data_IF_494445443219
#
_entry.id   IF_494445443219
#
_cell.length_a   1.000
_cell.length_b   1.000
_cell.length_c   1.000
_cell.angle_alpha   90.00
_cell.angle_beta   90.00
_cell.angle_gamma   90.00
#
_symmetry.space_group_name_H-M   'P 1'
#
loop_
_entity.id
_entity.type
_entity.pdbx_description
1 polymer ?
#
# COMPACT_ATOMS: atom_id res chain seq x y z
N UNK A 1 9.75 37.51 20.43
CA UNK A 1 9.60 35.87 21.37
C UNK A 1 8.56 35.24 20.97
N UNK A 2 7.19 35.71 20.15
CA UNK A 2 5.81 35.18 20.26
C UNK A 2 5.51 34.13 19.16
N UNK A 3 6.60 33.78 18.47
CA UNK A 3 6.63 32.69 17.30
C UNK A 3 7.21 31.63 17.24
N UNK A 4 7.65 31.29 18.52
CA UNK A 4 8.17 30.02 19.15
C UNK A 4 7.62 29.40 19.84
N UNK A 5 6.66 29.75 20.34
CA UNK A 5 5.52 29.10 21.49
C UNK A 5 4.54 28.23 20.68
N UNK A 6 3.76 29.02 19.41
CA UNK A 6 3.11 28.39 18.65
C UNK A 6 3.47 27.39 17.94
N UNK A 7 4.53 26.78 17.62
CA UNK A 7 5.39 25.45 16.33
C UNK A 7 5.42 24.63 17.44
N UNK A 8 5.62 24.65 18.79
CA UNK A 8 5.79 23.75 19.70
C UNK A 8 4.71 22.90 20.07
N UNK A 9 3.67 24.11 20.38
CA UNK A 9 2.75 23.59 21.23
C UNK A 9 1.12 22.76 19.71
N UNK A 10 1.12 23.41 18.47
CA UNK A 10 0.98 22.83 17.42
C UNK A 10 1.36 21.44 17.14
N UNK A 11 2.84 21.16 16.81
CA UNK A 11 3.38 19.38 17.02
C UNK A 11 3.00 18.64 18.54
N UNK A 12 2.46 19.08 19.45
CA UNK A 12 2.28 18.80 20.76
C UNK A 12 0.97 17.91 20.66
N UNK A 13 -0.16 18.80 19.86
CA UNK A 13 -1.46 18.92 19.58
C UNK A 13 -1.44 17.73 18.31
N UNK A 14 -0.54 18.21 17.51
CA UNK A 14 -0.90 17.08 16.33
C UNK A 14 -0.34 15.80 16.83
N UNK A 15 0.98 15.31 17.88
CA UNK A 15 1.37 14.37 18.28
C UNK A 15 0.06 12.98 18.81
N UNK A 16 -0.53 14.68 19.74
CA UNK A 16 -1.31 13.42 20.73
C UNK A 16 -2.84 13.38 19.76
N UNK A 17 -2.84 14.12 19.07
CA UNK A 17 -4.25 13.89 17.97
C UNK A 17 -3.95 12.70 16.96
N UNK A 18 -2.86 12.32 16.33
CA UNK A 18 -2.38 11.24 15.80
C UNK A 18 -2.20 9.74 16.56
N UNK A 19 -2.10 10.37 18.21
CA UNK A 19 -2.05 9.14 18.99
C UNK A 19 -3.51 8.65 18.93
N UNK A 20 -4.03 9.42 19.57
CA UNK A 20 -5.86 9.43 19.89
C UNK A 20 -6.32 8.72 18.06
N UNK A 21 -6.03 9.06 17.23
CA UNK A 21 -6.66 8.49 15.87
C UNK A 21 -6.28 7.49 15.36
N UNK A 22 -4.70 6.83 15.71
CA UNK A 22 -3.76 5.93 15.82
C UNK A 22 -4.78 4.52 16.85
N UNK A 23 -5.48 4.73 18.20
CA UNK A 23 -5.44 4.01 19.07
C UNK A 23 -6.97 3.61 18.37
N UNK A 24 -7.91 4.78 17.87
CA UNK A 24 -9.16 4.78 17.55
C UNK A 24 -8.79 3.72 16.21
N UNK A 25 -8.27 3.51 15.58
CA UNK A 25 -8.07 2.84 14.46
C UNK A 25 -7.60 1.69 14.75
N UNK A 26 -6.89 1.53 15.63
CA UNK A 26 -6.33 -0.47 16.43
C UNK A 26 -7.40 -0.96 17.02
N UNK A 27 -8.65 0.16 17.61
CA UNK A 27 -9.71 -0.25 17.88
C UNK A 27 -10.41 -1.11 17.63
N UNK A 28 -10.53 -0.48 15.81
CA UNK A 28 -11.19 -0.64 14.94
C UNK A 28 -10.85 -2.05 13.90
N UNK A 29 -9.56 -2.24 14.11
CA UNK A 29 -8.49 -3.65 13.81
C UNK A 29 -7.89 -3.19 12.61
N UNK A 30 -7.86 -1.37 12.41
CA UNK A 30 -7.75 -1.44 11.28
C UNK A 30 -5.52 -1.10 10.98
N UNK A 31 -5.22 -0.67 10.32
CA UNK A 31 -3.70 -0.16 10.38
C UNK A 31 -3.41 0.97 11.00
N UNK A 32 -2.86 0.93 11.90
CA UNK A 32 -2.32 2.45 12.62
C UNK A 32 -2.16 3.67 11.65
N UNK A 33 -1.28 3.45 10.72
CA UNK A 33 -0.73 4.44 9.57
C UNK A 33 -2.12 5.59 9.06
N UNK A 34 -3.34 4.57 9.29
CA UNK A 34 -4.72 5.55 9.21
C UNK A 34 -5.21 6.01 10.28
N UNK A 35 -5.08 6.15 10.78
CA UNK A 35 -5.06 6.82 12.29
C UNK A 35 -4.26 8.42 12.31
N UNK A 36 -3.20 8.21 11.80
CA UNK A 36 -1.99 9.03 11.33
C UNK A 36 -2.46 9.95 10.13
N UNK A 37 -3.32 9.24 8.77
CA UNK A 37 -3.45 9.96 8.01
C UNK A 37 -5.27 10.82 8.12
N UNK A 38 -5.89 9.77 9.32
CA UNK A 38 -6.92 10.76 9.58
C UNK A 38 -6.89 12.18 10.64
N UNK A 39 -5.70 11.88 11.40
CA UNK A 39 -5.40 13.12 12.45
C UNK A 39 -5.13 14.23 11.69
N UNK A 40 -4.43 14.09 10.24
CA UNK A 40 -3.95 14.89 9.13
C UNK A 40 -5.10 15.72 8.62
N UNK A 41 -6.06 14.73 8.50
CA UNK A 41 -7.68 15.32 7.64
C UNK A 41 -8.12 16.31 8.96
N UNK A 42 -8.27 15.67 10.16
CA UNK A 42 -8.58 16.25 10.96
C UNK A 42 -8.37 17.46 11.78
N UNK A 43 -6.98 17.59 11.72
CA UNK A 43 -6.45 18.57 11.95
C UNK A 43 -5.83 19.52 10.94
N UNK A 44 -5.95 19.55 9.69
CA UNK A 44 -5.59 20.15 8.32
C UNK A 44 -6.81 20.66 8.57
N UNK A 45 -6.89 21.29 7.07
CA UNK A 45 -7.53 22.44 6.68
C UNK A 45 -8.94 22.00 6.29
N UNK A 46 -9.45 20.87 5.78
CA UNK A 46 -10.47 19.86 5.75
C UNK A 46 -11.11 19.94 6.77
N UNK A 47 -10.59 19.96 7.98
CA UNK A 47 -11.32 19.49 9.47
C UNK A 47 -10.92 20.72 10.35
N UNK A 48 -10.23 20.88 11.34
CA UNK A 48 -10.23 22.05 12.53
C UNK A 48 -9.26 23.62 11.83
N UNK A 49 -8.20 23.17 10.39
CA UNK A 49 -7.29 24.39 10.66
C UNK A 49 -6.39 24.04 11.09
N UNK A 50 -6.06 23.33 12.16
CA UNK A 50 -4.69 23.93 13.12
C UNK A 50 -3.48 23.60 12.37
N UNK A 51 -3.55 22.99 11.59
CA UNK A 51 -2.23 23.12 10.67
C UNK A 51 -1.60 23.78 9.57
N UNK A 52 -1.58 25.25 9.71
CA UNK A 52 -1.12 25.33 8.12
C UNK A 52 0.13 25.60 7.18
N UNK A 53 0.98 25.38 8.33
CA UNK A 53 2.46 25.74 7.49
C UNK A 53 2.90 24.51 6.71
N UNK A 54 2.59 24.24 5.69
CA UNK A 54 2.67 23.63 4.61
C UNK A 54 4.35 23.13 4.25
N UNK A 55 5.42 24.40 4.33
CA UNK A 55 6.69 23.72 3.44
C UNK A 55 7.78 22.96 4.97
N UNK A 56 7.85 23.39 6.35
CA UNK A 56 8.19 22.51 7.50
C UNK A 56 7.79 21.33 7.66
N UNK A 57 6.53 21.08 6.67
CA UNK A 57 5.23 19.95 6.74
C UNK A 57 5.96 18.53 5.47
N UNK A 58 6.41 19.18 4.68
CA UNK A 58 6.87 18.82 3.37
C UNK A 58 8.54 18.04 3.57
N UNK A 59 9.19 19.11 4.04
CA UNK A 59 10.87 18.39 4.95
C UNK A 59 10.80 17.03 5.60
N UNK A 60 9.85 17.57 6.53
CA UNK A 60 9.51 16.27 7.41
C UNK A 60 8.65 15.04 6.70
N UNK A 61 8.27 15.29 5.66
CA UNK A 61 7.09 14.15 5.02
C UNK A 61 8.47 13.58 4.18
N UNK A 62 9.31 14.11 3.08
CA UNK A 62 10.43 13.67 2.97
C UNK A 62 11.50 12.98 3.45
N UNK A 63 11.83 13.67 4.69
CA UNK A 63 12.38 12.83 5.65
C UNK A 63 11.76 11.28 6.27
N UNK A 64 10.56 11.48 6.07
CA UNK A 64 9.80 10.13 6.78
C UNK A 64 9.74 8.91 5.70
N UNK A 65 9.45 9.80 4.56
CA UNK A 65 9.83 9.05 3.31
C UNK A 65 11.18 8.02 3.33
N UNK A 66 12.36 8.75 3.54
CA UNK A 66 13.80 8.02 3.15
C UNK A 66 13.78 7.09 4.46
N UNK A 67 13.25 7.63 5.77
CA UNK A 67 13.37 6.79 6.92
C UNK A 67 12.53 5.10 6.67
N UNK A 68 11.41 5.47 5.89
CA UNK A 68 10.47 4.68 5.33
C UNK A 68 11.34 3.69 4.56
N UNK A 69 12.15 3.87 3.78
CA UNK A 69 12.41 3.25 2.61
C UNK A 69 13.73 2.36 3.14
N UNK A 70 14.65 3.12 4.24
CA UNK A 70 15.72 2.64 5.10
C UNK A 70 14.99 1.47 5.71
N UNK A 71 14.04 1.79 6.45
CA UNK A 71 13.57 0.60 7.24
C UNK A 71 13.55 -0.35 6.10
N UNK A 72 12.83 -0.49 5.44
CA UNK A 72 11.87 -1.47 4.36
C UNK A 72 13.38 -2.32 4.42
N UNK A 73 14.55 -1.53 3.44
CA UNK A 73 15.47 -2.04 3.14
C UNK A 73 15.90 -2.94 4.65
N UNK A 74 16.26 -2.46 5.66
CA UNK A 74 16.61 -3.49 6.96
C UNK A 74 15.47 -4.67 7.40
N UNK A 75 13.97 -4.08 6.97
CA UNK A 75 13.19 -5.72 7.38
C UNK A 75 13.17 -6.69 6.59
N UNK A 76 13.62 -6.16 4.98
CA UNK A 76 14.04 -7.09 3.99
C UNK A 76 15.08 -8.56 4.41
N UNK A 77 14.54 -9.45 4.44
CA UNK A 77 15.30 -10.49 4.46
C UNK A 77 15.01 -11.17 3.45
N UNK A 78 16.72 -10.74 2.36
CA UNK A 78 17.10 -11.34 1.68
C UNK A 78 17.29 -13.00 1.29
N UNK A 79 17.47 -13.74 2.82
CA UNK A 79 17.47 -15.13 2.36
C UNK A 79 16.78 -15.75 2.00
N UNK A 80 15.09 -15.59 2.60
CA UNK A 80 14.11 -15.84 2.81
C UNK A 80 13.28 -15.62 0.88
N UNK A 81 13.63 -14.38 0.73
CA UNK A 81 13.57 -14.25 -0.66
C UNK A 81 14.02 -15.01 -1.58
N UNK A 82 15.30 -15.17 -1.03
CA UNK A 82 15.91 -16.23 -2.26
C UNK A 82 15.23 -17.55 -2.37
N UNK A 83 14.76 -18.16 -1.88
CA UNK A 83 14.09 -19.00 -2.07
C UNK A 83 12.68 -18.92 -3.02
N UNK A 84 12.76 -18.07 -3.46
CA UNK A 84 10.99 -17.82 -4.11
C UNK A 84 11.37 -16.82 -5.05
N UNK A 85 12.75 -16.73 -5.38
CA UNK A 85 13.20 -14.91 -6.13
C UNK A 85 12.42 -14.74 -7.65
N UNK A 86 12.37 -15.53 -8.14
CA UNK A 86 11.98 -16.14 -9.45
C UNK A 86 10.44 -16.00 -9.75
N UNK A 87 9.40 -16.77 -8.71
CA UNK A 87 7.56 -16.54 -8.94
C UNK A 87 7.62 -15.17 -8.30
N UNK A 88 8.53 -14.17 -7.56
CA UNK A 88 8.20 -13.50 -6.68
C UNK A 88 8.84 -11.68 -7.90
N UNK A 89 10.11 -12.26 -8.65
CA UNK A 89 10.45 -10.69 -9.23
C UNK A 89 9.38 -11.21 -10.67
N UNK A 90 9.20 -12.37 -11.11
CA UNK A 90 8.49 -12.34 -12.41
C UNK A 90 6.83 -11.96 -12.74
N UNK A 91 6.59 -12.44 -11.11
CA UNK A 91 5.38 -11.92 -10.90
C UNK A 91 5.06 -10.54 -10.17
N UNK A 92 6.07 -9.51 -10.20
CA UNK A 92 6.13 -8.38 -9.94
C UNK A 92 6.35 -8.17 -11.11
N UNK A 93 7.12 -8.11 -11.50
CA UNK A 93 7.46 -7.53 -12.97
C UNK A 93 6.47 -7.30 -14.37
N UNK A 94 5.84 -8.74 -14.41
CA UNK A 94 4.34 -8.48 -15.30
C UNK A 94 3.34 -8.02 -14.55
N UNK A 95 2.34 -7.96 -13.38
CA UNK A 95 2.00 -6.84 -12.47
C UNK A 95 2.00 -5.64 -12.91
N UNK A 96 3.64 -4.99 -12.77
CA UNK A 96 3.75 -3.71 -13.32
C UNK A 96 3.65 -3.68 -14.72
N UNK A 97 4.06 -4.52 -15.75
CA UNK A 97 3.82 -4.26 -17.73
C UNK A 97 2.33 -4.50 -17.51
N UNK A 98 1.35 -5.24 -16.64
CA UNK A 98 0.46 -5.51 -17.51
C UNK A 98 -0.55 -4.45 -16.58
N UNK A 99 -0.31 -3.88 -15.24
CA UNK A 99 -1.24 -2.06 -14.86
C UNK A 99 -0.71 -1.37 -15.54
N UNK A 100 0.82 -1.26 -16.46
CA UNK A 100 1.10 -0.41 -17.31
C UNK A 100 0.47 -0.62 -18.94
N UNK A 101 0.03 -1.63 -19.16
CA UNK A 101 -0.80 -1.78 -20.30
C UNK A 101 -2.85 -1.66 -20.49
N UNK A 102 -2.85 -1.90 -18.89
CA UNK A 102 -4.47 -1.57 -18.58
C UNK A 102 -4.32 -0.17 -18.83
N UNK A 103 -3.94 0.49 -17.72
CA UNK A 103 -3.75 1.82 -17.48
C UNK A 103 -3.19 2.89 -18.63
N UNK A 104 -2.54 2.55 -20.00
CA UNK A 104 -2.13 3.05 -21.03
C UNK A 104 -3.47 2.85 -22.00
N UNK A 105 -4.21 1.46 -22.24
CA UNK A 105 -5.34 1.50 -22.75
C UNK A 105 -6.38 2.34 -22.69
N UNK A 106 -6.80 2.44 -21.32
CA UNK A 106 -7.57 3.49 -20.34
C UNK A 106 -7.19 4.95 -20.94
N UNK A 107 -5.72 5.22 -20.45
CA UNK A 107 -5.44 6.52 -20.95
C UNK A 107 -5.22 7.14 -22.25
N UNK A 108 -5.71 6.21 -23.31
CA UNK A 108 -5.71 6.31 -24.21
C UNK A 108 -7.48 6.88 -24.79
N UNK A 109 -8.47 6.06 -23.99
CA UNK A 109 -9.81 6.40 -24.06
C UNK A 109 -10.07 7.68 -23.28
N UNK A 110 -9.07 8.21 -22.80
CA UNK A 110 -9.36 8.86 -21.82
C UNK A 110 -8.50 10.51 -22.15
N UNK A 111 -7.73 10.41 -23.09
CA UNK A 111 -7.19 11.24 -23.26
C UNK A 111 -5.93 11.49 -22.40
N UNK A 112 -5.27 10.83 -21.56
CA UNK A 112 -4.45 10.70 -20.30
C UNK A 112 -3.05 11.28 -20.98
N UNK A 113 -1.93 11.85 -20.46
CA UNK A 113 -0.65 12.00 -20.57
C UNK A 113 -0.13 10.58 -20.11
N UNK A 114 1.23 10.42 -20.81
CA UNK A 114 2.11 9.39 -20.37
C UNK A 114 2.56 9.02 -19.20
N UNK A 115 2.93 10.72 -18.53
CA UNK A 115 3.14 10.27 -17.16
C UNK A 115 1.84 10.11 -16.45
N UNK A 116 1.27 10.29 -16.32
CA UNK A 116 -0.45 10.19 -15.78
C UNK A 116 -0.14 8.70 -15.84
N UNK A 117 -0.31 8.39 -16.83
CA UNK A 117 -0.74 6.54 -17.29
C UNK A 117 0.43 5.74 -16.00
N UNK A 118 1.49 6.29 -15.95
CA UNK A 118 2.86 5.60 -15.55
C UNK A 118 2.68 5.69 -14.08
N UNK A 119 2.67 6.82 -13.36
CA UNK A 119 1.98 6.96 -12.31
C UNK A 119 1.35 6.11 -11.61
N UNK A 120 -0.34 6.02 -12.47
CA UNK A 120 -1.43 5.68 -12.22
C UNK A 120 -0.95 3.74 -12.30
N UNK A 121 -0.68 3.42 -13.29
CA UNK A 121 0.21 2.33 -12.89
C UNK A 121 1.00 1.57 -12.29
N UNK A 122 2.14 2.27 -11.72
CA UNK A 122 2.90 1.93 -11.04
C UNK A 122 1.83 2.05 -9.47
N UNK A 123 1.42 2.86 -9.06
CA UNK A 123 0.16 3.32 -7.61
C UNK A 123 -0.76 1.68 -7.76
N UNK A 124 -1.49 1.47 -8.38
CA UNK A 124 -2.07 0.31 -8.89
C UNK A 124 -1.31 -0.87 -8.88
N UNK A 125 -0.33 -1.18 -9.30
CA UNK A 125 0.55 -2.89 -9.43
C UNK A 125 0.97 -2.71 -8.03
N UNK A 126 1.01 -1.94 -6.55
CA UNK A 126 1.87 -2.15 -5.96
C UNK A 126 0.76 -2.32 -4.72
N UNK A 127 0.68 -3.38 -3.60
CA UNK A 127 0.03 -4.31 -2.76
C UNK A 127 0.33 -3.30 -0.94
N UNK A 128 -0.40 -3.86 -0.06
CA UNK A 128 0.43 -3.28 0.71
C UNK A 128 0.42 -4.58 1.64
N UNK A 129 1.84 -4.73 2.27
CA UNK A 129 2.55 -5.45 2.79
C UNK A 129 2.03 -5.50 3.91
N UNK A 130 1.75 -4.70 4.85
CA UNK A 130 1.57 -5.21 6.55
C UNK A 130 0.14 -5.51 6.30
N UNK A 131 -1.20 -4.98 5.41
CA UNK A 131 -2.69 -5.89 5.52
C UNK A 131 -2.48 -7.22 5.21
N UNK A 132 -1.41 -7.47 3.96
CA UNK A 132 -1.62 -8.83 3.75
C UNK A 132 -0.80 -9.69 4.30
N UNK A 133 0.44 -9.33 5.28
CA UNK A 133 0.77 -10.21 6.22
C UNK A 133 -0.29 -10.42 7.57
N UNK A 134 -0.69 -9.69 7.64
CA UNK A 134 -1.78 -9.71 8.77
C UNK A 134 -3.15 -10.43 8.52
N UNK A 135 -3.60 -10.55 7.40
CA UNK A 135 -4.24 -11.11 6.88
C UNK A 135 -3.80 -13.14 6.69
N UNK A 136 -2.62 -12.62 6.22
CA UNK A 136 -2.57 -14.14 6.06
C UNK A 136 -2.06 -15.01 7.48
N UNK A 137 -1.76 -13.96 8.78
CA UNK A 137 -1.41 -14.57 10.00
C UNK A 137 -2.78 -15.06 10.47
N UNK A 138 -3.83 -14.33 10.23
CA UNK A 138 -5.43 -14.38 10.63
C UNK A 138 -6.09 -15.93 10.27
N UNK A 139 -5.87 -16.13 8.89
CA UNK A 139 -6.06 -17.12 8.10
C UNK A 139 -4.82 -18.31 8.48
N UNK A 140 -3.97 -17.77 9.05
CA UNK A 140 -2.90 -19.01 9.02
C UNK A 140 -2.24 -19.71 8.18
N UNK A 141 -2.55 -18.74 7.13
CA UNK A 141 -1.85 -19.08 5.67
C UNK A 141 -0.03 -18.57 5.91
N UNK A 142 0.51 -17.66 6.68
CA UNK A 142 1.84 -16.87 6.77
C UNK A 142 2.93 -18.30 6.62
N UNK A 143 2.51 -19.42 6.81
CA UNK A 143 3.74 -20.44 6.93
C UNK A 143 3.59 -21.08 5.71
N UNK A 144 2.58 -21.18 4.94
CA UNK A 144 2.30 -22.56 4.24
C UNK A 144 3.22 -21.36 2.68
N UNK A 145 2.84 -22.66 1.43
CA UNK A 145 3.35 -21.92 0.42
C UNK A 145 2.71 -20.68 0.15
N UNK A 146 1.19 -20.62 0.17
CA UNK A 146 0.60 -19.26 -0.30
C UNK A 146 1.55 -18.17 0.80
N UNK A 147 1.55 -18.03 2.09
CA UNK A 147 2.00 -17.37 2.32
C UNK A 147 3.68 -17.07 2.07
N UNK A 148 4.49 -17.86 1.78
CA UNK A 148 5.62 -17.54 1.21
C UNK A 148 5.58 -16.97 -0.27
N UNK A 149 4.77 -17.29 -0.83
CA UNK A 149 4.56 -16.95 -2.89
C UNK A 149 4.37 -15.59 -2.18
N UNK A 150 2.98 -14.95 -1.38
CA UNK A 150 2.71 -13.67 -1.63
C UNK A 150 3.37 -12.99 -0.62
N UNK A 151 3.68 -13.30 0.37
CA UNK A 151 5.37 -12.48 1.00
C UNK A 151 6.45 -12.32 0.21
N UNK A 152 6.88 -13.33 -0.78
CA UNK A 152 8.03 -13.02 -1.39
C UNK A 152 7.28 -11.95 -2.77
N UNK A 153 6.39 -12.17 -3.33
CA UNK A 153 5.67 -10.88 -4.52
C UNK A 153 6.11 -9.92 -3.29
N UNK A 154 5.24 -9.38 -2.22
CA UNK A 154 4.92 -8.44 -1.55
C UNK A 154 6.99 -7.39 -1.53
N UNK A 155 7.90 -8.21 -1.14
CA UNK A 155 9.20 -8.15 -0.86
C UNK A 155 9.57 -7.60 -2.44
N UNK A 156 9.20 -8.41 -3.24
CA UNK A 156 9.59 -8.04 -4.82
C UNK A 156 8.99 -6.66 -5.34
N UNK A 157 8.18 -6.41 -5.06
CA UNK A 157 7.15 -5.04 -4.82
C UNK A 157 7.48 -3.81 -4.28
N UNK A 158 7.92 -4.72 -3.05
CA UNK A 158 8.66 -3.13 -1.90
C UNK A 158 10.49 -2.58 -2.62
N UNK A 159 10.76 -3.82 -3.21
CA UNK A 159 11.90 -3.68 -4.13
C UNK A 159 12.00 -2.59 -5.04
N UNK A 160 10.70 -2.93 -5.81
CA UNK A 160 10.22 -2.09 -7.27
C UNK A 160 9.74 -0.57 -6.95
N UNK A 161 9.39 -0.25 -5.65
CA UNK A 161 9.27 0.81 -5.29
C UNK A 161 10.21 2.02 -6.05
N UNK A 162 11.40 2.04 -5.85
CA UNK A 162 12.70 2.07 -5.64
C UNK A 162 12.67 3.24 -7.70
N UNK A 163 13.24 1.99 -7.93
CA UNK A 163 12.78 2.08 -9.84
C UNK A 163 12.14 2.63 -9.93
N UNK A 164 10.69 2.15 -9.58
CA UNK A 164 9.41 3.23 -10.27
C UNK A 164 9.62 4.71 -9.31
N UNK A 165 10.48 5.04 -8.33
CA UNK A 165 10.59 6.64 -8.34
C UNK A 165 11.68 7.11 -8.92
N UNK A 166 12.55 6.49 -9.43
CA UNK A 166 13.59 6.97 -10.35
C UNK A 166 12.75 6.77 -12.39
N UNK A 167 12.18 6.28 -12.25
CA UNK A 167 11.40 6.16 -13.39
C UNK A 167 10.63 7.50 -13.27
N UNK A 168 9.89 7.95 -12.24
CA UNK A 168 8.80 9.41 -12.26
C UNK A 168 9.98 10.36 -12.48
N UNK A 169 10.92 10.15 -10.78
CA UNK A 169 11.26 11.63 -11.08
C UNK A 169 12.28 11.57 -12.44
N UNK A 170 12.10 10.83 -13.36
CA UNK A 170 13.41 11.02 -14.45
C UNK A 170 12.24 12.00 -15.81
N UNK A 171 10.59 12.05 -15.21
CA UNK A 171 10.09 12.88 -15.90
C UNK A 171 9.88 14.26 -15.71
N UNK A 172 11.18 14.86 -14.93
CA UNK A 172 11.40 16.50 -15.28
C UNK A 172 11.59 17.33 -16.39
N UNK A 173 10.89 17.80 -17.15
CA UNK A 173 11.33 18.61 -18.14
C UNK A 173 10.56 18.44 -19.27
N UNK A 174 10.33 18.96 -20.22
CA UNK A 174 9.39 19.14 -21.29
C UNK A 174 9.70 18.28 -22.83
N UNK A 175 11.15 17.61 -22.28
CA UNK A 175 12.23 16.97 -23.03
C UNK A 175 11.96 15.37 -23.32
N UNK A 176 11.24 14.50 -22.31
CA UNK A 176 11.17 13.39 -22.27
C UNK A 176 12.43 12.54 -21.61
N UNK A 177 12.17 11.33 -21.21
CA UNK A 177 13.37 10.18 -20.20
C UNK A 177 14.73 11.09 -21.39
N UNK A 178 15.73 11.95 -20.73
CA UNK A 178 16.48 11.70 -21.59
C UNK A 178 18.04 10.57 -21.26
N UNK A 179 18.49 9.89 -22.21
CA UNK A 179 19.52 9.77 -22.61
C UNK A 179 19.84 8.87 -21.13
N UNK A 180 20.74 10.29 -20.28
CA UNK A 180 21.31 9.95 -19.39
C UNK A 180 20.66 9.45 -17.88
N UNK A 181 19.12 9.77 -17.97
CA UNK A 181 18.41 9.55 -17.25
C UNK A 181 17.62 7.65 -17.35
N UNK A 182 18.23 6.97 -18.41
CA UNK A 182 17.53 6.01 -18.29
C UNK A 182 19.07 5.23 -18.50
N UNK A 183 20.00 5.78 -18.59
CA UNK A 183 21.28 5.24 -18.05
C UNK A 183 21.35 5.06 -16.55
N UNK A 184 21.27 6.66 -15.58
CA UNK A 184 20.96 5.85 -14.44
C UNK A 184 20.24 5.33 -13.94
N UNK A 185 19.14 4.91 -14.19
CA UNK A 185 17.87 3.97 -14.19
C UNK A 185 18.77 2.83 -14.06
N UNK A 186 18.99 1.97 -15.59
CA UNK A 186 19.66 1.13 -15.53
C UNK A 186 20.85 0.78 -14.69
N UNK A 187 21.75 1.59 -14.12
CA UNK A 187 22.97 1.52 -13.52
C UNK A 187 21.97 1.04 -11.78
N UNK A 188 21.35 1.83 -11.75
CA UNK A 188 20.55 1.94 -10.16
C UNK A 188 19.77 0.38 -10.10
N UNK A 189 18.99 -0.06 -11.43
CA UNK A 189 18.35 -1.54 -11.08
C UNK A 189 19.63 -2.33 -11.07
N UNK A 190 20.64 -2.48 -12.20
CA UNK A 190 22.01 -3.17 -11.94
C UNK A 190 22.36 -3.13 -10.78
N UNK A 191 22.50 -2.42 -9.87
CA UNK A 191 23.65 -2.50 -8.89
C UNK A 191 22.70 -2.87 -7.88
N UNK A 192 21.42 -2.70 -7.62
CA UNK A 192 20.49 -3.30 -6.47
C UNK A 192 20.39 -4.62 -6.84
N UNK A 193 20.22 -5.11 -8.22
CA UNK A 193 20.55 -6.38 -8.52
C UNK A 193 21.75 -7.27 -8.08
N UNK A 194 22.73 -6.61 -8.05
CA UNK A 194 24.21 -6.78 -7.78
C UNK A 194 23.99 -6.98 -6.09
N UNK A 195 24.04 -6.14 -5.75
CA UNK A 195 23.71 -5.61 -4.12
C UNK A 195 22.23 -6.97 -3.39
N UNK A 196 21.56 -6.85 -3.79
CA UNK A 196 20.74 -8.22 -3.19
C UNK A 196 21.26 -9.59 -3.70
N UNK A 197 22.20 -9.97 -4.75
CA UNK A 197 22.35 -11.08 -5.05
C UNK A 197 24.06 -11.33 -4.18
N UNK A 198 24.43 -10.15 -4.12
CA UNK A 198 25.60 -10.53 -3.07
C UNK A 198 25.01 -10.21 -1.65
N UNK A 199 24.41 -9.71 -0.85
CA UNK A 199 23.88 -9.66 -0.02
C UNK A 199 23.03 -11.50 0.57
N UNK A 200 22.29 -12.00 -0.53
CA UNK A 200 21.76 -12.97 -0.33
C UNK A 200 22.53 -14.51 -0.17
N UNK A 201 23.86 -13.91 -0.27
CA UNK A 201 24.69 -15.59 -0.17
C UNK A 201 24.93 -15.62 1.27
N UNK A 202 25.13 -16.44 1.88
CA UNK A 202 25.09 -17.23 3.04
C UNK A 202 25.82 -16.49 4.22
N UNK A 203 26.63 -15.79 4.28
CA UNK A 203 27.31 -14.94 4.94
C UNK A 203 26.77 -13.49 5.29
N UNK A 204 26.69 -13.14 6.49
CA UNK A 204 26.27 -12.12 6.82
C UNK A 204 27.06 -11.11 6.78
N UNK A 205 27.03 -10.04 6.73
CA UNK A 205 27.91 -9.02 6.38
C UNK A 205 28.38 -8.47 7.65
N UNK A 206 29.90 -8.39 7.88
CA UNK A 206 30.68 -7.81 9.14
C UNK A 206 30.41 -6.21 8.72
N UNK A 207 30.21 -5.07 9.01
CA UNK A 207 30.43 -3.98 8.70
C UNK A 207 31.66 -3.21 9.65
N UNK A 208 32.29 -2.33 8.93
CA UNK A 208 33.86 -2.21 9.47
C UNK A 208 33.41 -1.44 11.16
N UNK A 209 32.06 -0.95 11.46
CA UNK A 209 32.29 -0.23 12.72
C UNK A 209 31.53 -1.50 14.00
N UNK A 210 31.32 -2.45 13.28
CA UNK A 210 30.81 -3.67 14.23
C UNK A 210 31.70 -4.06 15.40
N UNK A 211 33.00 -3.90 15.31
CA UNK A 211 33.49 -3.65 16.46
C UNK A 211 33.74 -2.43 18.01
N UNK A 212 33.45 -1.49 17.05
CA UNK A 212 33.29 -0.13 18.42
C UNK A 212 32.40 0.13 18.47
N UNK A 213 30.93 -0.42 17.77
CA UNK A 213 29.84 0.42 18.34
C UNK A 213 29.08 -1.01 19.57
N UNK A 214 29.64 -2.15 19.68
CA UNK A 214 29.66 -2.66 20.37
C UNK A 214 29.77 -3.34 22.01
N UNK A 215 30.02 -1.72 22.15
CA UNK A 215 30.14 -1.30 23.97
C UNK A 215 29.64 0.03 24.47
N UNK A 216 29.21 0.87 23.62
CA UNK A 216 28.66 1.98 23.34
C UNK A 216 26.67 1.74 23.43
N UNK A 217 25.58 1.11 23.52
CA UNK A 217 24.00 1.28 23.43
C UNK A 217 23.88 2.72 22.65
N UNK A 218 24.45 3.95 23.18
CA UNK A 218 23.99 5.48 22.95
C UNK A 218 24.50 5.05 21.48
N UNK A 219 25.52 4.90 20.74
CA UNK A 219 26.11 4.97 19.58
C UNK A 219 25.55 4.50 18.67
N UNK A 220 24.52 3.09 18.76
CA UNK A 220 23.57 2.28 17.41
C UNK A 220 22.89 3.04 16.89
N UNK A 221 22.13 3.66 17.49
CA UNK A 221 20.91 4.50 16.87
C UNK A 221 21.59 5.69 16.14
N UNK A 222 22.50 6.63 16.55
CA UNK A 222 23.24 7.42 15.36
C UNK A 222 23.82 7.08 14.38
N UNK A 223 24.54 5.96 14.99
CA UNK A 223 25.43 5.09 13.42
C UNK A 223 24.44 4.24 12.35
N UNK A 224 23.39 3.95 12.95
CA UNK A 224 22.29 3.83 12.17
C UNK A 224 22.01 4.47 11.14
N UNK A 225 21.11 5.76 12.28
CA UNK A 225 21.21 6.89 10.70
C UNK A 225 21.86 7.43 10.23
N UNK A 226 23.61 7.58 10.83
CA UNK A 226 24.92 7.97 9.95
C UNK A 226 25.16 7.39 9.08
N UNK A 227 24.79 6.07 8.87
CA UNK A 227 24.87 5.15 7.36
C UNK A 227 23.97 5.61 6.68
N UNK A 228 22.63 5.36 7.24
CA UNK A 228 21.15 5.97 6.39
C UNK A 228 21.55 7.46 5.85
N UNK A 229 21.69 8.41 6.13
CA UNK A 229 22.04 9.60 6.04
C UNK A 229 22.95 10.05 5.15
N UNK A 230 24.30 9.21 5.46
CA UNK A 230 25.49 9.19 5.03
C UNK A 230 25.38 8.62 3.50
N UNK A 231 24.96 7.51 3.11
CA UNK A 231 24.09 6.46 1.97
C UNK A 231 23.77 7.83 1.14
N UNK A 232 22.37 8.13 1.51
CA UNK A 232 21.16 8.81 0.93
C UNK A 232 22.17 10.54 0.37
N UNK A 233 23.14 10.78 1.17
CA UNK A 233 24.18 12.17 0.62
C UNK A 233 24.71 11.87 -0.48
N UNK A 234 25.32 10.68 -0.05
CA UNK A 234 26.96 9.80 -1.57
C UNK A 234 25.32 9.60 -2.73
N UNK A 235 24.02 8.90 -2.33
CA UNK A 235 23.30 9.09 -3.69
C UNK A 235 22.44 10.17 -4.10
N UNK A 236 22.39 11.26 -3.12
CA UNK A 236 21.87 12.70 -4.08
C UNK A 236 22.99 13.21 -4.64
N UNK A 237 24.49 13.06 -4.25
CA UNK A 237 25.81 13.60 -4.73
C UNK A 237 25.78 12.83 -6.22
N UNK A 238 25.48 11.67 -6.49
CA UNK A 238 25.56 10.80 -7.77
C UNK A 238 24.24 11.61 -8.56
N UNK A 239 23.31 12.13 -8.18
CA UNK A 239 22.03 12.78 -8.91
C UNK A 239 21.51 11.86 -8.73
N UNK A 240 20.99 10.90 -8.35
CA UNK A 240 20.29 9.93 -7.87
C UNK A 240 19.35 10.28 -6.55
N UNK A 241 18.43 9.54 -6.08
CA UNK A 241 17.49 9.75 -5.33
C UNK A 241 17.86 9.71 -4.06
N UNK A 242 17.81 10.57 -3.03
CA UNK A 242 18.59 10.48 -1.18
C UNK A 242 17.49 9.02 -0.83
N UNK A 243 16.82 8.79 -1.18
CA UNK A 243 15.46 7.77 -1.12
C UNK A 243 16.42 5.89 -1.33
N UNK A 244 17.08 6.79 -2.31
CA UNK A 244 17.89 4.93 -3.17
C UNK A 244 19.02 5.02 -2.37
N UNK A 245 19.81 5.93 -1.91
CA UNK A 245 20.64 5.81 -0.93
C UNK A 245 20.29 4.77 0.68
N UNK A 246 19.32 5.62 0.94
CA UNK A 246 18.66 5.19 2.45
C UNK A 246 18.18 3.89 1.67
N UNK A 247 17.48 3.31 1.32
CA UNK A 247 17.30 2.27 1.01
C UNK A 247 18.41 1.23 0.74
N UNK A 248 19.11 1.51 0.20
CA UNK A 248 20.32 1.02 0.18
C UNK A 248 21.23 0.50 1.70
N UNK A 249 21.32 1.05 1.93
CA UNK A 249 21.80 1.49 3.67
C UNK A 249 21.35 0.24 4.13
N UNK A 250 19.95 0.45 4.41
CA UNK A 250 19.01 -0.24 4.93
C UNK A 250 19.32 -1.45 4.61
N UNK A 251 19.39 -1.99 3.29
CA UNK A 251 19.30 -3.47 2.77
C UNK A 251 21.08 -3.66 3.10
N UNK A 252 21.57 -2.91 3.53
CA UNK A 252 23.17 -3.53 3.91
C UNK A 252 23.18 -4.21 5.43
N UNK A 253 22.40 -3.16 6.20
CA UNK A 253 22.51 -3.29 8.01
C UNK A 253 21.19 -4.49 7.80
N UNK A 254 20.21 -4.04 7.30
CA UNK A 254 19.35 -5.70 7.24
C UNK A 254 19.94 -6.84 7.07
N UNK A 255 21.07 -7.27 6.39
CA UNK A 255 22.01 -8.59 6.07
C UNK A 255 23.24 -8.82 6.46
N UNK A 256 23.34 -7.50 7.70
CA UNK A 256 24.34 -7.47 8.60
C UNK A 256 24.63 -8.41 9.56
N UNK A 257 25.27 -8.48 10.02
CA UNK A 257 25.30 -9.29 12.01
C UNK A 257 24.25 -8.53 12.88
N UNK A 258 24.57 -6.81 13.13
CA UNK A 258 24.03 -6.23 13.53
C UNK A 258 22.36 -5.93 13.79
N UNK A 259 21.86 -6.34 12.51
CA UNK A 259 20.58 -6.10 12.15
C UNK A 259 19.67 -6.28 13.33
N UNK A 260 19.76 -7.42 14.04
CA UNK A 260 18.68 -7.00 15.04
C UNK A 260 18.49 -5.53 16.35
N UNK A 261 20.27 -5.33 16.74
CA UNK A 261 20.02 -4.04 17.71
C UNK A 261 19.84 -3.03 16.61
N UNK A 262 20.49 -3.31 15.75
CA UNK A 262 19.90 -1.62 14.30
C UNK A 262 18.87 -1.79 14.33
N UNK A 263 17.54 -2.69 13.95
CA UNK A 263 16.05 -2.47 14.18
C UNK A 263 15.58 -1.90 15.02
N UNK A 264 15.69 -2.81 16.16
CA UNK A 264 15.83 -2.20 17.96
C UNK A 264 16.05 -1.01 18.22
N UNK A 265 17.07 -0.38 17.65
CA UNK A 265 17.46 0.86 18.24
C UNK A 265 17.03 1.99 17.29
N UNK A 266 16.59 1.60 16.02
CA UNK A 266 16.18 2.63 14.52
C UNK A 266 14.34 2.98 14.68
N UNK A 267 13.65 1.44 15.06
CA UNK A 267 12.61 1.55 15.28
C UNK A 267 11.85 2.58 15.69
N UNK A 268 11.97 2.77 17.14
CA UNK A 268 11.10 3.81 17.56
C UNK A 268 11.07 5.45 16.71
N UNK A 269 12.59 5.44 16.07
CA UNK A 269 12.47 7.24 15.57
C UNK A 269 11.77 6.92 14.32
N UNK A 270 11.69 5.61 13.55
CA UNK A 270 11.17 5.40 12.43
C UNK A 270 9.83 5.53 12.57
N UNK A 271 8.74 5.11 13.87
CA UNK A 271 7.67 5.01 14.50
C UNK A 271 6.85 6.50 14.01
N UNK A 272 8.06 7.26 14.61
CA UNK A 272 7.33 8.83 15.20
C UNK A 272 7.79 9.65 13.56
N UNK A 273 9.01 9.22 12.65
CA UNK A 273 8.74 9.76 11.07
C UNK A 273 7.80 9.25 10.00
N UNK A 274 7.24 7.86 10.37
CA UNK A 274 6.16 7.99 9.84
C UNK A 274 4.62 7.96 10.19
N UNK A 275 4.59 8.39 11.36
CA UNK A 275 3.94 9.02 11.67
C UNK A 275 3.59 10.55 11.32
N UNK A 276 4.71 11.14 10.92
CA UNK A 276 4.52 12.58 10.14
C UNK A 276 4.30 12.78 8.72
N UNK A 277 4.75 11.75 8.46
CA UNK A 277 4.74 11.37 6.80
C UNK A 277 3.27 10.58 6.38
N UNK A 278 2.42 10.09 7.11
CA UNK A 278 1.54 9.45 6.87
C UNK A 278 0.37 10.78 7.81
N UNK A 279 0.87 11.71 8.24
CA UNK A 279 -0.26 12.76 8.63
C UNK A 279 -0.17 13.76 7.70
N UNK A 280 1.22 13.69 6.94
CA UNK A 280 1.17 15.10 5.85
C UNK A 280 0.29 14.84 4.70
N UNK A 281 0.33 13.34 4.27
CA UNK A 281 -0.59 13.10 3.41
C UNK A 281 -2.45 13.34 3.81
N UNK A 282 -2.53 12.87 5.14
CA UNK A 282 -4.02 13.86 5.55
C UNK A 282 -4.10 14.95 5.61
N UNK A 283 -3.28 15.84 5.89
CA UNK A 283 -3.34 17.19 5.36
C UNK A 283 -3.86 17.42 3.86
N UNK A 284 -3.05 16.57 3.24
CA UNK A 284 -3.33 16.75 2.12
C UNK A 284 -5.06 15.72 1.44
N UNK A 285 -5.94 15.61 2.32
CA UNK A 285 -6.92 14.97 2.07
C UNK A 285 -8.09 15.66 2.17
N UNK A 286 -8.62 15.84 0.78
CA UNK A 286 -9.79 17.16 0.89
C UNK A 286 -11.11 16.34 0.80
N UNK A 287 -11.81 15.71 2.47
CA UNK A 287 -12.79 15.54 2.51
C UNK A 287 -14.18 15.74 1.60
N UNK A 288 -14.50 16.79 1.26
CA UNK A 288 -15.39 17.65 0.33
C UNK A 288 -15.07 16.78 -1.08
N UNK A 289 -13.92 16.94 -1.37
CA UNK A 289 -13.59 16.35 -2.89
C UNK A 289 -14.12 14.84 -2.82
N UNK A 290 -13.63 14.32 -2.08
CA UNK A 290 -14.28 12.66 -1.64
C UNK A 290 -15.62 12.22 -1.59
N UNK A 291 -15.89 13.36 -1.05
CA UNK A 291 -17.79 13.09 -1.11
C UNK A 291 -18.46 13.68 -2.20
N UNK A 292 -17.97 14.77 -3.05
CA UNK A 292 -18.39 15.11 -3.78
C UNK A 292 -18.39 14.17 -4.81
N UNK A 293 -17.02 13.16 -5.43
CA UNK A 293 -16.67 12.65 -5.95
C UNK A 293 -16.82 10.94 -5.60
N UNK A 294 -17.99 10.51 -4.61
CA UNK A 294 -17.76 9.57 -3.98
C UNK A 294 -17.83 7.74 -4.85
N UNK A 295 -18.94 8.36 -5.75
CA UNK A 295 -19.44 7.15 -6.95
C UNK A 295 -18.26 6.86 -7.64
N UNK A 296 -17.26 8.06 -8.37
CA UNK A 296 -16.09 7.84 -8.97
C UNK A 296 -14.90 7.02 -8.25
N UNK A 297 -14.75 7.61 -6.69
CA UNK A 297 -13.71 7.26 -5.99
C UNK A 297 -13.90 5.12 -5.66
N UNK A 298 -15.28 4.83 -5.31
CA UNK A 298 -15.89 3.97 -4.75
C UNK A 298 -15.84 3.08 -6.24
N UNK A 299 -15.99 3.57 -7.38
CA UNK A 299 -16.14 2.65 -8.53
C UNK A 299 -14.49 2.07 -8.95
N UNK A 300 -13.78 3.08 -8.85
CA UNK A 300 -12.07 3.18 -9.11
C UNK A 300 -11.72 1.78 -8.01
N UNK A 301 -11.68 2.58 -6.57
CA UNK A 301 -11.43 0.98 -5.55
C UNK A 301 -11.96 -0.47 -6.34
N UNK A 302 -13.24 -0.53 -6.42
CA UNK A 302 -13.76 -1.81 -6.65
C UNK A 302 -12.97 -2.15 -8.14
N UNK A 303 -12.98 -1.23 -9.21
CA UNK A 303 -12.33 -1.48 -10.64
C UNK A 303 -11.16 -2.02 -10.40
N UNK A 304 -10.05 -1.23 -9.57
CA UNK A 304 -8.79 -1.53 -9.39
C UNK A 304 -8.42 -3.28 -8.39
N UNK A 305 -9.61 -3.10 -7.12
CA UNK A 305 -9.46 -4.64 -6.84
C UNK A 305 -9.83 -6.05 -7.48
N UNK A 306 -10.82 -5.42 -8.14
CA UNK A 306 -11.30 -6.27 -9.16
C UNK A 306 -9.82 -7.01 -10.44
N UNK A 307 -9.65 -5.70 -10.77
CA UNK A 307 -8.83 -6.12 -11.93
C UNK A 307 -7.53 -6.80 -11.50
N UNK A 308 -6.95 -6.10 -10.41
CA UNK A 308 -5.92 -6.49 -9.76
C UNK A 308 -5.81 -8.04 -9.51
N UNK A 309 -6.71 -8.15 -8.85
CA UNK A 309 -7.39 -10.28 -8.54
C UNK A 309 -7.17 -10.19 -9.78
N UNK A 310 -7.66 -10.24 -10.56
CA UNK A 310 -8.45 -10.91 -11.86
C UNK A 310 -6.94 -11.03 -12.64
N UNK A 311 -6.11 -10.01 -12.61
CA UNK A 311 -4.76 -10.21 -13.35
C UNK A 311 -3.62 -10.97 -12.26
N UNK A 312 -3.44 -11.26 -11.03
CA UNK A 312 -2.64 -12.08 -10.34
C UNK A 312 -3.09 -13.37 -9.98
N UNK A 313 -4.61 -13.93 -10.18
CA UNK A 313 -5.40 -15.60 -9.68
C UNK A 313 -4.42 -15.88 -12.19
N UNK A 314 -4.71 -15.02 -13.06
CA UNK A 314 -4.29 -15.58 -14.28
C UNK A 314 -2.48 -15.59 -14.07
N UNK A 315 -1.71 -14.68 -13.60
CA UNK A 315 -0.52 -14.89 -13.50
C UNK A 315 -0.18 -16.13 -12.99
N UNK A 316 -0.16 -16.19 -11.39
CA UNK A 316 0.18 -17.02 -10.54
C UNK A 316 -0.28 -18.44 -11.31
N UNK A 317 -1.49 -18.79 -11.61
CA UNK A 317 -1.49 -20.00 -12.75
C UNK A 317 -1.12 -20.04 -13.86
N UNK A 318 -0.32 -19.41 -14.41
CA UNK A 318 0.69 -19.34 -15.83
C UNK A 318 1.71 -19.55 -15.13
N UNK A 319 2.05 -19.47 -13.79
CA UNK A 319 3.54 -20.11 -13.11
C UNK A 319 3.27 -21.05 -12.41
N UNK A 320 1.80 -21.61 -12.66
CA UNK A 320 1.33 -22.99 -12.06
C UNK A 320 1.52 -23.55 -10.97
N UNK A 321 0.74 -22.27 -10.06
CA UNK A 321 -0.24 -22.34 -8.37
C UNK A 321 -1.15 -22.89 -9.19
N UNK A 322 -1.52 -23.99 -7.89
CA UNK A 322 -3.10 -24.23 -8.31
C UNK A 322 -4.01 -23.46 -8.08
N UNK A 323 -5.56 -23.68 -8.46
CA UNK A 323 -6.24 -22.50 -8.51
C UNK A 323 -6.88 -22.16 -6.97
N UNK A 324 -7.16 -22.66 -5.79
CA UNK A 324 -7.04 -21.98 -4.77
C UNK A 324 -5.90 -21.43 -3.86
N UNK A 325 -4.53 -21.67 -4.28
CA UNK A 325 -4.01 -21.21 -3.83
C UNK A 325 -3.81 -19.48 -4.76
N UNK A 326 -3.53 -19.47 -6.07
CA UNK A 326 -3.64 -18.60 -7.03
C UNK A 326 -4.52 -17.55 -6.30
N UNK A 327 -5.87 -17.83 -6.19
CA UNK A 327 -7.15 -16.98 -5.62
C UNK A 327 -6.92 -16.41 -4.17
N UNK A 328 -6.61 -17.13 -3.74
CA UNK A 328 -6.00 -16.67 -2.11
C UNK A 328 -4.93 -15.90 -2.33
N UNK A 329 -4.31 -16.29 -2.81
CA UNK A 329 -2.54 -15.22 -3.10
C UNK A 329 -3.14 -14.18 -3.59
N UNK A 330 -3.84 -13.84 -4.79
CA UNK A 330 -4.04 -12.71 -5.00
C UNK A 330 -5.57 -12.22 -4.43
N UNK A 331 -6.20 -12.57 -3.95
CA UNK A 331 -7.21 -11.54 -3.02
C UNK A 331 -6.60 -10.59 -1.81
N UNK A 332 -5.08 -11.97 -1.19
CA UNK A 332 -4.10 -11.22 -0.49
C UNK A 332 -3.57 -9.76 -0.89
N UNK A 333 -3.18 -9.87 -2.31
CA UNK A 333 -2.41 -8.80 -2.89
C UNK A 333 -3.52 -7.88 -3.38
N UNK A 334 -4.57 -7.81 -3.44
CA UNK A 334 -5.47 -6.82 -4.07
C UNK A 334 -5.48 -5.35 -3.74
N UNK A 335 -5.36 -5.35 -2.28
CA UNK A 335 -5.15 -4.10 -2.07
C UNK A 335 -4.35 -3.25 -2.70
N UNK A 336 -4.38 -1.73 -2.93
CA UNK A 336 -3.51 -0.59 -2.60
C UNK A 336 -2.76 -0.55 -1.76
N UNK A 337 -1.39 -0.19 -1.62
CA UNK A 337 -0.42 0.21 -0.88
C UNK A 337 -0.02 1.06 -0.52
N UNK A 338 0.89 1.40 1.00
CA UNK A 338 0.99 2.10 1.71
C UNK A 338 1.88 3.36 0.48
N UNK A 339 2.82 2.34 0.14
CA UNK A 339 3.74 3.03 -0.95
C UNK A 339 2.95 3.89 -2.25
N UNK A 340 2.08 3.62 -2.61
CA UNK A 340 0.93 4.02 -3.33
C UNK A 340 0.86 5.70 -3.44
N UNK A 341 1.39 6.14 -1.68
CA UNK A 341 1.11 7.67 -2.09
C UNK A 341 2.22 8.34 -1.76
N UNK A 342 3.54 7.14 -1.90
CA UNK A 342 5.07 7.73 -2.11
C UNK A 342 4.88 8.12 -3.36
N UNK A 343 4.64 7.41 -4.42
CA UNK A 343 4.31 7.72 -5.80
C UNK A 343 3.83 8.86 -5.89
N UNK A 344 2.46 8.94 -6.08
CA UNK A 344 1.16 9.77 -6.07
C UNK A 344 1.95 11.02 -5.51
N UNK A 345 2.92 11.29 -4.39
CA UNK A 345 3.64 12.32 -4.15
C UNK A 345 4.81 12.82 -5.17
N UNK A 346 5.53 12.44 -5.19
CA UNK A 346 6.77 12.00 -6.55
C UNK A 346 6.31 12.59 -7.71
N UNK A 347 4.92 12.17 -8.03
CA UNK A 347 4.66 12.37 -9.56
C UNK A 347 3.96 13.84 -9.50
N UNK A 348 3.76 14.33 -8.23
CA UNK A 348 2.95 15.46 -7.94
C UNK A 348 4.65 16.54 -7.87
N UNK A 349 5.19 15.79 -7.25
CA UNK A 349 6.53 16.78 -7.31
C UNK A 349 7.28 17.18 -8.10
N UNK A 350 7.23 16.22 -9.54
CA UNK A 350 7.86 16.52 -10.72
C UNK A 350 7.16 16.75 -11.83
N UNK A 351 5.80 17.33 -11.79
CA UNK A 351 4.81 17.71 -12.01
C UNK A 351 4.33 16.47 -13.37
N UNK A 352 4.52 15.27 -12.99
CA UNK A 352 3.85 14.45 -14.26
C UNK A 352 2.32 13.96 -13.55
N UNK A 353 2.09 14.74 -12.34
CA UNK A 353 0.90 14.23 -12.22
C UNK A 353 0.15 15.49 -11.82
N UNK A 354 -0.97 16.25 -12.36
CA UNK A 354 -1.65 17.63 -11.31
C UNK A 354 -2.23 17.28 -10.08
N UNK A 355 -2.89 18.58 -9.39
CA UNK A 355 -3.20 18.38 -8.67
C UNK A 355 -4.80 17.46 -8.29
N UNK A 356 -4.86 17.35 -9.12
CA UNK A 356 -6.61 16.71 -9.22
C UNK A 356 -6.22 15.35 -9.50
N UNK A 357 -5.54 14.60 -10.08
CA UNK A 357 -5.08 13.00 -10.14
C UNK A 357 -4.73 12.94 -8.48
N UNK A 358 -3.69 14.18 -8.39
CA UNK A 358 -3.29 13.59 -6.90
C UNK A 358 -4.19 13.32 -5.67
N UNK A 359 -4.73 14.05 -5.92
CA UNK A 359 -6.11 14.05 -4.60
C UNK A 359 -7.08 12.67 -4.96
N UNK A 360 -7.59 12.53 -6.45
CA UNK A 360 -8.06 11.34 -6.90
C UNK A 360 -7.22 10.23 -6.93
N UNK A 361 -6.16 9.92 -6.68
CA UNK A 361 -5.29 8.65 -5.93
C UNK A 361 -4.75 8.71 -4.93
N UNK A 362 -4.94 9.32 -3.98
CA UNK A 362 -5.03 9.81 -2.67
C UNK A 362 -6.19 9.21 -1.75
N UNK A 363 -7.19 9.36 -2.72
CA UNK A 363 -8.74 9.62 -2.10
C UNK A 363 -8.94 7.47 -2.69
N UNK A 364 -8.18 7.41 -3.28
CA UNK A 364 -8.68 5.84 -3.54
C UNK A 364 -7.62 4.70 -3.28
N UNK A 365 -6.59 5.46 -2.54
CA UNK A 365 -5.84 4.66 -2.10
C UNK A 365 -6.15 4.57 -0.42
N UNK A 366 -6.59 5.46 -0.12
CA UNK A 366 -7.00 5.61 1.18
C UNK A 366 -8.34 5.20 1.75
N UNK A 367 -9.28 4.77 0.50
CA UNK A 367 -10.73 4.01 0.43
C UNK A 367 -10.13 2.70 0.40
N UNK A 368 -9.20 2.04 -0.40
CA UNK A 368 -9.16 1.33 -0.55
C UNK A 368 -8.40 0.23 1.03
N UNK A 369 -7.63 1.60 0.93
CA UNK A 369 -7.06 0.80 2.53
C UNK A 369 -7.77 0.41 4.24
N UNK A 370 -8.96 1.51 4.11
CA UNK A 370 -10.35 1.22 4.81
C UNK A 370 -10.83 0.11 4.75
N UNK A 371 -11.44 -0.49 3.36
CA UNK A 371 -11.77 -1.82 2.73
C UNK A 371 -10.96 -2.82 3.20
N UNK A 372 -9.81 -2.90 3.79
CA UNK A 372 -9.19 -4.12 4.60
C UNK A 372 -9.37 -5.28 4.93
N UNK A 373 -11.12 -4.45 5.99
CA UNK A 373 -10.92 -5.61 6.99
C UNK A 373 -12.24 -6.35 5.94
N UNK A 374 -13.14 -5.57 5.67
CA UNK A 374 -14.05 -6.20 4.08
C UNK A 374 -13.36 -7.44 2.94
N UNK A 375 -11.99 -7.13 2.99
CA UNK A 375 -11.11 -7.47 2.10
C UNK A 375 -10.71 -9.20 2.70
N UNK A 376 -10.24 -8.71 4.05
CA UNK A 376 -10.21 -10.02 4.69
C UNK A 376 -11.25 -11.33 5.16
N UNK A 377 -12.62 -10.47 5.50
CA UNK A 377 -13.42 -11.45 4.99
C UNK A 377 -14.09 -12.12 3.93
N UNK A 378 -13.69 -11.35 3.10
CA UNK A 378 -13.44 -12.55 1.44
C UNK A 378 -12.53 -13.24 1.86
N UNK A 379 -11.40 -13.07 1.89
CA UNK A 379 -10.46 -13.77 1.86
C UNK A 379 -10.68 -14.98 3.04
N UNK A 380 -11.29 -14.97 3.95
CA UNK A 380 -12.10 -16.02 4.67
C UNK A 380 -12.22 -16.73 4.83
N UNK A 381 -13.55 -16.55 3.87
CA UNK A 381 -14.88 -17.05 3.16
C UNK A 381 -14.25 -18.18 1.90
N UNK A 382 -12.94 -17.30 1.12
CA UNK A 382 -12.68 -18.32 0.02
C UNK A 382 -11.72 -19.07 0.12
N UNK A 383 -10.80 -18.99 1.94
CA UNK A 383 -10.12 -19.92 2.38
C UNK A 383 -11.45 -21.43 2.81
N UNK A 384 -11.98 -21.46 3.20
CA UNK A 384 -12.81 -22.26 4.02
C UNK A 384 -13.12 -22.56 2.56
N UNK A 385 -13.21 -22.25 1.25
CA UNK A 385 -13.90 -22.66 0.20
C UNK A 385 -12.60 -23.78 -0.30
N UNK A 386 -11.73 -23.42 -0.18
CA UNK A 386 -10.32 -23.92 -0.68
C UNK A 386 -9.58 -25.23 0.39
N UNK A 387 -9.84 -24.86 1.51
CA UNK A 387 -10.25 -26.60 2.53
C UNK A 387 -10.91 -27.35 2.01
N UNK A 388 -11.53 -27.60 1.54
CA UNK A 388 -13.37 -28.01 0.85
C UNK A 388 -12.86 -28.43 -0.32
N UNK A 389 -11.69 -27.96 -1.13
CA UNK A 389 -10.93 -29.30 -2.10
C UNK A 389 -11.79 -28.76 -3.54
N UNK A 390 -11.92 -27.81 -3.71
CA UNK A 390 -12.95 -27.21 -4.66
C UNK A 390 -11.74 -26.94 -5.89
N UNK A 391 -11.73 -27.43 -6.57
CA UNK A 391 -10.91 -27.18 -8.53
C UNK A 391 -11.62 -26.76 -9.37
N UNK A 392 -12.96 -26.16 -9.04
CA UNK A 392 -13.22 -25.05 -10.62
C UNK A 392 -13.63 -23.86 -9.92
N UNK A 393 -13.14 -22.92 -10.60
CA UNK A 393 -13.49 -20.84 -10.76
C UNK A 393 -15.18 -20.78 -10.40
N UNK A 394 -15.50 -21.51 -11.37
CA UNK A 394 -16.92 -21.31 -11.49
C UNK A 394 -17.52 -21.96 -10.11
N UNK A 395 -17.31 -22.69 -9.79
CA UNK A 395 -17.71 -23.25 -7.96
C UNK A 395 -17.28 -22.78 -6.85
N UNK A 396 -16.19 -21.74 -6.90
CA UNK A 396 -15.66 -20.79 -5.56
C UNK A 396 -16.71 -19.59 -6.22
N UNK A 397 -16.78 -19.27 -7.20
CA UNK A 397 -17.42 -17.74 -7.35
C UNK A 397 -19.00 -18.33 -6.97
N UNK A 398 -19.48 -19.23 -7.16
CA UNK A 398 -20.66 -20.10 -6.84
C UNK A 398 -20.96 -19.83 -5.57
N UNK A 399 -19.86 -20.20 -4.28
CA UNK A 399 -20.11 -20.59 -2.93
C UNK A 399 -19.96 -19.50 -2.61
N UNK A 400 -19.00 -18.45 -3.15
CA UNK A 400 -18.98 -17.03 -2.13
C UNK A 400 -19.71 -16.30 -2.42
N UNK A 401 -20.47 -16.10 -3.71
CA UNK A 401 -22.19 -15.22 -3.57
C UNK A 401 -23.32 -15.80 -3.81
N UNK A 402 -23.34 -17.14 -3.79
CA UNK A 402 -24.64 -17.83 -3.85
C UNK A 402 -25.25 -17.27 -2.40
N UNK A 403 -25.03 -18.03 -1.30
CA UNK A 403 -25.74 -17.27 -0.30
C UNK A 403 -26.22 -15.99 -0.13
N UNK A 404 -25.17 -14.79 -0.95
CA UNK A 404 -26.11 -13.25 -1.04
C UNK A 404 -26.73 -13.26 -2.51
N UNK A 405 -26.75 -14.01 -3.36
CA UNK A 405 -27.86 -14.26 -4.27
C UNK A 405 -28.60 -14.60 -3.63
N UNK A 406 -28.55 -15.77 -3.32
CA UNK A 406 -29.87 -16.34 -2.54
C UNK A 406 -30.67 -15.47 -1.74
N UNK A 407 -29.64 -14.76 -0.73
CA UNK A 407 -30.75 -13.79 0.31
C UNK A 407 -30.96 -12.58 -0.84
N UNK A 408 -31.05 -12.12 -1.72
CA UNK A 408 -31.35 -10.88 -2.64
C UNK A 408 -32.66 -11.43 -3.63
N UNK A 409 -32.34 -13.16 -3.50
CA UNK A 409 -33.55 -13.39 -4.21
C UNK A 409 -34.97 -13.66 -3.58
N UNK A 410 -33.99 -14.08 -2.44
CA UNK A 410 -35.62 -14.85 -1.29
C UNK A 410 -36.33 -13.07 -0.85
N UNK A 411 -35.16 -11.76 -0.69
CA UNK A 411 -35.76 -10.66 -0.33
C UNK A 411 -36.60 -10.36 -1.40
N UNK A 412 -36.08 -10.13 -2.90
CA UNK A 412 -36.69 -10.07 -3.86
C UNK A 412 -38.59 -10.31 -3.95
N UNK A 413 -38.01 -12.20 -4.01
CA UNK A 413 -39.25 -12.76 -3.35
C UNK A 413 -40.66 -12.08 -2.19
N UNK A 414 -40.06 -12.15 -1.32
CA UNK A 414 -40.76 -11.21 -0.01
C UNK A 414 -41.53 -9.98 -0.37
N UNK A 415 -40.45 -9.00 -1.14
CA UNK A 415 -41.07 -8.13 -1.23
C UNK A 415 -42.23 -7.92 -2.36
N UNK A 416 -41.88 -8.78 -3.68
CA UNK A 416 -42.91 -9.26 -4.33
C UNK A 416 -44.20 -9.76 -3.83
N UNK A 417 -44.35 -10.61 -2.79
CA UNK A 417 -45.17 -11.03 -2.25
C UNK A 417 -46.30 -10.17 -1.22
N UNK A 418 -45.00 -8.80 -0.61
CA UNK A 418 -45.46 -8.03 -0.09
C UNK A 418 -46.64 -6.93 -0.64
N UNK A 419 -45.90 -6.61 -2.28
CA UNK A 419 -46.62 -6.20 -2.99
C UNK A 419 -47.78 -6.73 -3.84
N UNK A 420 -47.46 -7.71 -3.74
CA UNK A 420 -49.42 -8.37 -3.99
C UNK A 420 -49.77 -8.75 -2.87
N UNK A 421 -50.04 -8.79 -1.67
CA UNK A 421 -50.98 -8.49 -0.63
C UNK A 421 -51.28 -7.19 -0.55
N UNK A 422 -50.63 -5.90 -0.86
CA UNK A 422 -51.10 -4.95 -0.98
C UNK A 422 -52.01 -4.22 -2.04
N UNK A 423 -52.21 -5.46 -3.17
CA UNK A 423 -52.66 -5.09 -4.60
C UNK A 423 -53.87 -5.72 -4.23
N UNK A 424 -54.81 -6.74 -2.74
CA UNK A 424 -56.19 -7.43 -3.13
C UNK A 424 -56.36 -6.13 -1.89
N UNK A 425 -57.42 -5.66 -2.39
CA UNK A 425 -58.40 -4.82 -1.69
C UNK A 425 -59.73 -5.41 -2.26
N UNK A 426 -60.58 -5.84 -0.59
CA UNK A 426 -61.85 -6.17 -0.70
C UNK A 426 -62.18 -7.53 -0.66
N UNK A 427 -61.86 -8.53 0.06
CA UNK A 427 -63.08 -9.88 -0.19
C UNK A 427 -63.15 -10.38 1.52
N UNK A 428 -63.64 -9.52 2.32
CA UNK A 428 -64.38 -9.52 3.74
C UNK A 428 -64.94 -9.01 4.69
N UNK A 429 -65.96 -8.92 3.53
CA UNK A 429 -67.28 -8.00 4.23
C UNK A 429 -68.76 -8.50 3.72
N UNK A 430 -69.21 -9.46 3.76
CA UNK A 430 -70.53 -10.25 3.45
C UNK A 430 -70.88 -11.36 3.83
N UNK A 431 -71.73 -11.79 5.30
CA UNK A 431 -71.30 -12.60 5.40
C UNK A 431 -72.43 -12.55 7.33
N UNK A 432 -72.83 -11.30 7.36
CA UNK A 432 -73.53 -11.77 8.70
C UNK A 432 -74.93 -10.48 8.57
N UNK A 433 -75.77 -11.03 7.92
CA UNK A 433 -76.99 -10.21 7.65
C UNK A 433 -77.71 -11.18 7.47
N UNK A 434 -78.48 -12.36 7.79
CA UNK A 434 -79.17 -13.38 8.16
C UNK A 434 -79.32 -14.04 9.85
N UNK A 435 -80.03 -13.27 10.45
CA UNK A 435 -80.59 -13.80 11.60
C UNK A 435 -81.75 -12.60 12.47
N UNK A 436 -82.59 -12.72 11.30
CA UNK A 436 -83.89 -11.76 11.76
C UNK A 436 -84.53 -11.56 11.08
#
# INVERSE_FOLDING_TARGET
MEGHTSSITELAIVVVGALGCGLVMRRFRQPILLGYILAGAVLGPSGFGFVENREQIQLLAELGVLMLLFFIGMELNLRDFRAVWKVAVLTTAFQIVVAFLGMYLLGRLLDWPLTLTVVVAFVVALSSTAVAIKMLEEIGEKRTRVGYVTIGILIAQDLAVIPMILIIGAFHGEGGIGTLAILKIAISIVFLGLMIAYLGKRKRVRLPFSKGIGRANDLTPLAGLGFCFGAAAVSGVLGLSASYGAFLAGLVIGNSTIRRAMIHYTAPIQAVLLMVFFLTIGLLIDVAYIWANLGTVVMLVFFVAVLKTALNIGLMRALGETWPRAFLSAVLLAQLGEFSFILAAQGLAVAAIDWESHRLLVAVTVLSLMMSPVWLEAARRLHRIALLGITSGRETLRLTIGPEALALDRSRGLVFAWLARRRRPGAKAAGKAAAD
#
